data_IF_455330843942
#
_entry.id   IF_455330843942
#
_cell.length_a   1.000
_cell.length_b   1.000
_cell.length_c   1.000
_cell.angle_alpha   90.00
_cell.angle_beta   90.00
_cell.angle_gamma   90.00
#
_symmetry.space_group_name_H-M   'P 1'
#
loop_
_entity.id
_entity.type
_entity.pdbx_description
1 polymer ?
#
# COMPACT_ATOMS: atom_id res chain seq x y z
N UNK A 1 0.03 -1.92 -8.40
CA UNK A 1 0.12 -0.51 -8.11
C UNK A 1 1.31 0.17 -7.71
N UNK A 2 2.50 0.64 -7.75
CA UNK A 2 3.49 0.99 -7.95
C UNK A 2 3.23 2.31 -7.07
N UNK A 3 3.98 2.50 -6.13
CA UNK A 3 4.27 4.58 -5.74
C UNK A 3 5.93 4.91 -6.06
N UNK A 4 5.55 5.34 -6.61
CA UNK A 4 6.32 6.66 -7.49
C UNK A 4 6.75 7.77 -6.46
N UNK A 5 8.28 8.05 -6.10
CA UNK A 5 8.09 9.27 -5.05
C UNK A 5 9.56 9.08 -5.17
N UNK A 6 9.44 10.81 -5.14
CA UNK A 6 10.95 11.55 -5.31
C UNK A 6 12.14 11.67 -4.21
N UNK A 7 11.14 10.93 -2.71
CA UNK A 7 11.72 11.24 -1.34
C UNK A 7 13.24 9.25 -1.79
N UNK A 8 14.48 10.16 -1.58
CA UNK A 8 15.24 9.42 -1.42
C UNK A 8 15.52 8.34 -0.47
N UNK A 9 15.02 8.57 0.53
CA UNK A 9 15.23 7.61 2.24
C UNK A 9 13.42 8.08 3.05
N UNK A 10 13.32 6.43 3.44
CA UNK A 10 12.40 6.65 4.45
C UNK A 10 12.18 7.68 5.72
N UNK A 11 10.58 8.20 5.75
CA UNK A 11 10.86 9.08 6.83
C UNK A 11 10.32 7.99 7.77
N UNK A 12 10.23 8.44 9.16
CA UNK A 12 9.89 7.63 10.51
C UNK A 12 8.81 8.53 10.94
N UNK A 13 7.83 8.06 10.64
CA UNK A 13 6.63 8.46 11.87
C UNK A 13 6.36 8.63 12.66
N UNK A 14 6.42 10.33 12.71
CA UNK A 14 6.84 10.93 14.97
C UNK A 14 5.71 10.48 15.17
N UNK A 15 3.95 10.13 14.53
CA UNK A 15 2.81 9.81 14.95
C UNK A 15 2.24 8.90 14.50
N UNK A 16 1.01 8.33 14.94
CA UNK A 16 -0.01 7.15 14.03
C UNK A 16 -0.31 8.63 12.67
N UNK A 17 -0.22 7.94 11.05
CA UNK A 17 -0.89 8.28 10.38
C UNK A 17 -2.25 7.72 9.61
N UNK A 18 -3.10 8.55 9.24
CA UNK A 18 -4.31 7.91 8.98
C UNK A 18 -4.41 7.64 7.48
N UNK A 19 -4.62 7.08 6.47
CA UNK A 19 -4.86 5.93 5.14
C UNK A 19 -5.49 5.08 4.95
N UNK A 20 -5.68 5.06 3.50
CA UNK A 20 -6.48 4.10 2.84
C UNK A 20 -5.97 3.18 2.08
N UNK A 21 -6.91 2.22 2.55
CA UNK A 21 -6.35 0.79 1.23
C UNK A 21 -7.49 0.29 0.51
N UNK A 22 -7.48 0.09 -0.55
CA UNK A 22 -8.23 -1.04 -1.35
C UNK A 22 -7.85 -2.89 -1.00
N UNK A 23 -8.67 -3.47 -0.34
CA UNK A 23 -8.63 -4.92 -0.17
C UNK A 23 -9.33 -5.71 -1.00
N UNK A 24 -9.13 -6.72 -1.49
CA UNK A 24 -10.02 -7.72 -2.30
C UNK A 24 -10.28 -8.71 -1.27
N UNK A 25 -11.76 -8.95 -1.09
CA UNK A 25 -12.36 -10.02 -0.37
C UNK A 25 -12.76 -11.21 -1.32
N UNK A 26 -11.85 -11.97 -1.44
CA UNK A 26 -12.09 -13.41 -1.92
C UNK A 26 -13.03 -14.08 -2.12
N UNK A 27 -13.23 -15.24 -2.75
CA UNK A 27 -14.95 -16.14 -2.61
C UNK A 27 -14.79 -17.03 -1.26
N UNK A 28 -13.51 -17.26 -0.61
CA UNK A 28 -13.10 -17.83 0.96
C UNK A 28 -13.04 -16.79 1.46
N UNK A 29 -13.34 -15.46 2.11
CA UNK A 29 -13.53 -14.40 2.68
C UNK A 29 -12.11 -13.94 3.74
N UNK A 30 -10.98 -14.43 2.55
CA UNK A 30 -9.60 -13.42 2.91
C UNK A 30 -9.70 -12.30 2.28
N UNK A 31 -9.56 -11.51 3.56
CA UNK A 31 -9.07 -10.12 2.69
C UNK A 31 -7.83 -9.65 2.05
N UNK A 32 -7.52 -9.77 1.39
CA UNK A 32 -5.55 -10.03 0.65
C UNK A 32 -5.41 -7.99 -0.06
N UNK A 33 -4.55 -7.80 -0.49
CA UNK A 33 -3.82 -7.18 -1.03
C UNK A 33 -4.24 -7.63 -2.53
N UNK A 34 -4.60 -6.46 -3.62
CA UNK A 34 -4.92 -6.45 -4.85
C UNK A 34 -4.03 -7.20 -5.67
N UNK A 35 -2.67 -6.17 -5.64
CA UNK A 35 -1.64 -7.00 -6.59
C UNK A 35 -0.74 -7.87 -5.92
N UNK A 36 -0.18 -8.01 -5.12
CA UNK A 36 0.50 -8.91 -4.15
C UNK A 36 0.45 -10.08 -3.20
N UNK A 37 -1.18 -9.88 -3.21
CA UNK A 37 -1.87 -10.97 -2.62
C UNK A 37 -1.80 -11.38 -0.88
N UNK A 38 -1.24 -10.22 -0.52
CA UNK A 38 -0.90 -9.94 1.13
C UNK A 38 -2.22 -10.64 1.60
N UNK A 39 -2.66 -11.36 2.78
CA UNK A 39 -3.46 -11.47 3.07
C UNK A 39 -3.38 -11.03 4.99
N UNK A 40 -4.56 -10.08 5.20
CA UNK A 40 -4.70 -9.60 6.08
C UNK A 40 -5.23 -10.33 7.03
N UNK A 41 -6.40 -10.31 6.47
CA UNK A 41 -7.21 -11.15 8.03
C UNK A 41 -8.67 -12.14 7.21
N UNK A 42 -8.81 -13.06 7.44
CA UNK A 42 -10.54 -13.77 7.20
C UNK A 42 -11.60 -13.36 8.15
N UNK A 43 -12.47 -13.07 7.50
CA UNK A 43 -14.09 -12.59 8.04
C UNK A 43 -13.67 -11.73 8.53
N UNK A 44 -12.96 -11.07 9.63
CA UNK A 44 -13.30 -9.97 10.70
C UNK A 44 -11.98 -9.35 10.90
N UNK A 45 -11.94 -8.05 10.73
CA UNK A 45 -10.86 -7.03 10.83
C UNK A 45 -10.54 -6.74 12.19
N UNK A 46 -8.86 -6.93 12.65
CA UNK A 46 -8.50 -7.25 14.35
C UNK A 46 -7.66 -5.79 14.21
N UNK A 47 -8.23 -4.22 14.12
CA UNK A 47 -7.71 -3.26 14.50
C UNK A 47 -6.16 -2.81 15.40
N UNK A 48 -5.97 -3.86 16.09
CA UNK A 48 -5.20 -3.70 17.04
C UNK A 48 -3.90 -4.58 16.06
N UNK A 49 -4.32 -5.74 15.39
CA UNK A 49 -3.11 -6.26 14.68
C UNK A 49 -2.26 -4.96 14.30
N UNK A 50 -0.97 -4.72 14.16
CA UNK A 50 0.19 -4.11 13.40
C UNK A 50 0.42 -5.96 12.46
N UNK A 51 0.66 -5.47 10.92
CA UNK A 51 0.93 -5.97 9.91
C UNK A 51 2.70 -5.61 9.64
N UNK A 52 3.35 -6.60 9.29
CA UNK A 52 4.59 -6.33 9.02
C UNK A 52 4.98 -6.54 7.75
N UNK A 53 5.63 -5.43 6.57
CA UNK A 53 5.60 -6.22 5.04
C UNK A 53 6.85 -6.44 4.98
N UNK A 54 6.96 -7.70 4.26
CA UNK A 54 7.94 -8.19 4.07
C UNK A 54 8.78 -8.08 2.26
N UNK A 55 10.05 -8.27 2.78
CA UNK A 55 10.68 -7.86 1.13
C UNK A 55 10.63 -9.11 0.32
N UNK A 56 10.62 -9.26 -1.00
CA UNK A 56 10.78 -9.93 -1.46
C UNK A 56 11.80 -11.12 -1.60
N UNK A 57 12.19 -11.91 -2.04
CA UNK A 57 13.84 -12.99 -2.43
C UNK A 57 14.34 -12.02 -3.50
N UNK A 58 13.78 -11.54 -4.39
CA UNK A 58 14.50 -10.44 -5.66
C UNK A 58 14.79 -9.30 -4.80
N UNK A 59 14.21 -8.38 -4.40
CA UNK A 59 14.71 -7.39 -3.48
C UNK A 59 15.89 -7.52 -2.30
N UNK A 60 16.15 -8.58 -1.56
CA UNK A 60 17.18 -8.88 -0.93
C UNK A 60 18.40 -9.33 -1.48
N UNK A 61 18.33 -10.17 -2.69
CA UNK A 61 19.30 -11.14 -3.06
C UNK A 61 19.75 -10.37 -4.72
N UNK A 62 19.00 -9.41 -5.28
CA UNK A 62 19.61 -8.75 -6.44
C UNK A 62 19.00 -7.65 -6.54
N UNK A 63 18.47 -6.61 -6.41
CA UNK A 63 18.18 -5.15 -6.08
C UNK A 63 19.36 -4.68 -4.72
N UNK A 64 18.82 -5.18 -3.41
CA UNK A 64 19.35 -5.02 -2.53
C UNK A 64 18.70 -3.63 -1.86
N UNK A 65 18.15 -2.76 -2.49
CA UNK A 65 17.54 -1.33 -1.96
C UNK A 65 16.16 -1.33 -2.30
N UNK A 66 15.86 -0.28 -1.33
CA UNK A 66 14.15 -0.56 -1.30
C UNK A 66 13.69 0.59 -2.63
N UNK A 67 14.68 1.52 -3.12
CA UNK A 67 14.32 2.07 -4.67
C UNK A 67 14.88 1.79 -5.97
N UNK A 68 13.90 1.85 -7.12
CA UNK A 68 14.25 1.73 -8.13
C UNK A 68 14.59 2.85 -9.04
N UNK A 69 15.73 3.19 -9.92
CA UNK A 69 15.24 4.87 -10.66
C UNK A 69 13.86 4.43 -11.53
N UNK A 70 12.88 5.69 -11.55
CA UNK A 70 12.35 5.58 -12.61
C UNK A 70 11.73 7.07 -12.62
N UNK A 71 12.06 7.00 -14.62
CA UNK A 71 12.29 8.30 -14.99
C UNK A 71 10.87 8.42 -15.78
N UNK A 72 10.18 9.58 -15.10
CA UNK A 72 8.66 10.12 -15.79
C UNK A 72 9.14 11.87 -16.21
N UNK A 73 8.50 11.63 -17.36
CA UNK A 73 8.35 12.75 -17.58
C UNK A 73 10.20 13.84 -17.85
N UNK A 74 11.10 13.35 -17.46
CA UNK A 74 12.33 14.24 -17.39
C UNK A 74 12.70 14.80 -16.24
N UNK A 75 11.67 14.15 -15.10
CA UNK A 75 11.75 13.99 -13.56
C UNK A 75 12.42 12.56 -13.10
N UNK A 76 13.41 12.90 -12.24
CA UNK A 76 14.17 12.00 -11.61
C UNK A 76 12.81 11.74 -10.34
N UNK A 77 12.04 10.26 -10.33
CA UNK A 77 11.54 9.42 -9.53
C UNK A 77 11.96 8.04 -9.58
N UNK A 78 11.46 7.45 -8.14
CA UNK A 78 11.78 6.49 -7.96
C UNK A 78 10.55 5.52 -7.94
N UNK A 79 10.89 4.20 -8.06
CA UNK A 79 9.58 2.91 -7.26
C UNK A 79 10.21 2.48 -6.11
N UNK A 80 9.09 2.09 -5.71
CA UNK A 80 9.40 1.49 -4.57
C UNK A 80 9.33 -0.09 -4.70
N UNK A 81 10.51 -0.99 -4.20
CA UNK A 81 10.58 -1.91 -4.17
C UNK A 81 9.63 -2.60 -3.37
N UNK A 82 9.67 -3.87 -3.05
CA UNK A 82 9.08 -5.21 -1.92
C UNK A 82 9.53 -4.63 -0.64
N UNK A 83 8.65 -4.48 0.67
CA UNK A 83 9.11 -4.82 1.69
C UNK A 83 8.01 -2.99 2.70
N UNK A 84 6.83 -3.10 1.31
CA UNK A 84 6.23 -1.81 2.07
C UNK A 84 4.61 -2.25 1.39
N UNK A 85 3.93 -1.98 2.44
CA UNK A 85 2.39 -1.83 1.94
C UNK A 85 2.00 -0.79 1.18
N UNK A 86 1.29 -0.33 0.50
CA UNK A 86 0.87 0.90 -0.44
C UNK A 86 -0.69 0.95 -0.36
N UNK A 87 -0.69 2.44 0.13
CA UNK A 87 -2.15 3.01 0.16
C UNK A 87 -2.22 3.96 -0.48
N UNK A 88 -3.39 4.93 -0.37
CA UNK A 88 -3.99 5.79 -0.39
C UNK A 88 -3.84 7.11 0.73
N UNK A 89 -3.35 8.53 -0.17
CA UNK A 89 -3.01 9.40 1.36
C UNK A 89 -4.49 9.75 1.82
N UNK A 90 -5.16 9.65 0.98
CA UNK A 90 -6.49 10.14 0.93
C UNK A 90 -7.94 9.42 0.63
N UNK A 91 -8.84 9.38 1.22
CA UNK A 91 -10.00 8.61 1.06
C UNK A 91 -10.67 9.01 -0.58
N UNK A 92 -10.97 9.95 -1.49
CA UNK A 92 -11.32 10.25 -2.22
C UNK A 92 -10.53 9.71 -3.55
N UNK A 93 -9.09 9.78 -2.85
CA UNK A 93 -7.81 8.88 -4.22
C UNK A 93 -8.09 7.38 -3.84
N UNK A 94 -8.82 7.21 -2.96
CA UNK A 94 -9.03 5.43 -2.69
C UNK A 94 -10.77 5.32 -3.58
N UNK A 95 -11.57 5.95 -3.87
CA UNK A 95 -12.52 6.13 -4.02
C UNK A 95 -12.17 6.37 -5.74
N UNK A 96 -11.35 7.05 -6.14
CA UNK A 96 -11.16 7.42 -7.70
C UNK A 96 -10.58 6.11 -8.18
N UNK A 97 -9.62 5.50 -7.08
CA UNK A 97 -8.82 4.09 -8.03
C UNK A 97 -9.44 2.47 -7.75
N UNK A 98 -10.59 2.37 -7.06
CA UNK A 98 -11.49 1.38 -7.06
C UNK A 98 -12.13 1.45 -7.91
N UNK A 99 -12.58 2.75 -8.73
CA UNK A 99 -13.65 2.40 -9.87
C UNK A 99 -12.77 1.93 -10.85
N UNK A 100 -11.51 1.84 -11.24
CA UNK A 100 -10.72 0.91 -11.74
C UNK A 100 -11.12 -0.50 -11.78
N UNK A 101 -10.79 -1.29 -10.59
CA UNK A 101 -10.58 -2.50 -10.27
C UNK A 101 -12.22 -3.31 -10.45
N UNK A 102 -11.80 -4.27 -11.01
CA UNK A 102 -12.83 -5.07 -11.84
C UNK A 102 -12.92 -6.56 -11.02
N UNK A 103 -13.47 -7.03 -10.16
CA UNK A 103 -13.79 -8.03 -9.51
C UNK A 103 -14.20 -9.08 -10.52
N UNK A 104 -13.45 -10.44 -10.25
CA UNK A 104 -13.69 -11.05 -10.54
C UNK A 104 -15.24 -11.98 -10.15
N UNK A 105 -15.67 -12.84 -10.65
CA UNK A 105 -17.14 -13.75 -10.21
C UNK A 105 -16.97 -14.22 -8.88
N UNK A 106 -17.61 -13.69 -7.67
CA UNK A 106 -17.42 -14.37 -6.59
C UNK A 106 -16.82 -13.17 -5.68
N UNK A 107 -16.04 -12.35 -5.87
CA UNK A 107 -14.62 -11.34 -5.76
C UNK A 107 -15.22 -9.90 -5.32
N UNK A 108 -15.23 -9.14 -4.50
CA UNK A 108 -15.60 -7.70 -4.64
C UNK A 108 -14.30 -7.04 -3.92
N UNK A 109 -13.99 -5.65 -4.20
CA UNK A 109 -13.07 -4.51 -3.55
C UNK A 109 -14.07 -3.87 -2.63
N UNK A 110 -12.91 -3.75 -1.48
CA UNK A 110 -13.13 -2.90 -0.48
C UNK A 110 -12.64 -1.99 -0.27
N UNK A 111 -12.77 -0.57 0.61
CA UNK A 111 -12.02 0.59 1.40
C UNK A 111 -11.85 -0.08 2.33
N UNK A 112 -10.83 0.51 3.27
CA UNK A 112 -10.45 0.39 4.68
C UNK A 112 -9.90 1.28 5.01
N UNK A 113 -10.21 1.90 5.92
CA UNK A 113 -9.39 3.04 6.70
C UNK A 113 -8.24 1.84 7.18
N UNK A 114 -7.04 2.77 7.34
CA UNK A 114 -5.87 2.45 8.21
C UNK A 114 -5.27 3.60 8.15
N UNK A 115 -4.24 2.51 9.75
CA UNK A 115 -3.24 3.39 10.14
C UNK A 115 -2.13 3.03 10.47
N UNK A 116 -1.03 3.71 9.53
CA UNK A 116 0.67 3.76 9.92
C UNK A 116 1.08 3.77 11.18
N UNK A 117 1.47 2.92 12.26
CA UNK A 117 2.49 3.15 13.42
C UNK A 117 3.30 3.87 13.73
N UNK A 118 2.78 4.98 14.78
CA UNK A 118 4.03 5.36 14.79
C UNK A 118 5.31 5.21 15.23
N UNK A 119 6.84 5.33 14.85
CA UNK A 119 7.83 4.80 14.49
C UNK A 119 7.88 3.54 13.12
N UNK A 120 6.93 3.67 12.17
CA UNK A 120 6.92 3.45 11.08
C UNK A 120 7.77 4.41 9.97
N UNK A 121 8.78 3.17 8.86
CA UNK A 121 9.24 3.70 7.93
C UNK A 121 8.02 3.87 6.96
N UNK A 122 8.10 5.25 6.33
CA UNK A 122 7.38 5.15 5.01
C UNK A 122 7.90 6.55 3.80
N UNK A 123 7.50 5.88 2.69
CA UNK A 123 7.50 7.03 1.76
C UNK A 123 6.23 7.61 1.14
N UNK A 124 5.99 8.56 1.05
CA UNK A 124 5.05 9.38 0.52
C UNK A 124 5.26 9.58 -1.09
N UNK A 125 4.43 9.75 -1.64
CA UNK A 125 4.61 10.12 -3.46
C UNK A 125 3.03 9.83 -4.32
N UNK A 126 3.20 9.21 -5.37
CA UNK A 126 1.77 9.19 -5.82
C UNK A 126 1.78 7.83 -7.07
N UNK A 127 0.54 7.56 -7.76
CA UNK A 127 0.38 5.91 -8.33
C UNK A 127 0.88 6.63 -9.47
N UNK A 128 1.52 5.59 -10.29
CA UNK A 128 1.98 5.44 -11.44
C UNK A 128 0.86 5.76 -13.07
N UNK A 129 -0.16 5.57 -12.17
CA UNK A 129 -1.65 5.93 -13.44
C UNK A 129 -2.30 6.70 -12.69
N UNK A 130 -2.89 7.96 -13.16
CA UNK A 130 -3.43 8.74 -12.57
C UNK A 130 -2.65 10.11 -11.31
N UNK A 131 -1.75 9.67 -11.34
CA UNK A 131 -1.22 10.41 -10.07
C UNK A 131 -2.10 10.78 -8.77
N UNK A 132 -2.22 9.48 -8.10
CA UNK A 132 -3.26 9.60 -7.15
C UNK A 132 -2.28 9.73 -5.87
N UNK A 133 -2.35 10.69 -4.96
CA UNK A 133 -1.02 10.90 -3.41
C UNK A 133 -1.59 9.71 -2.94
N UNK A 134 -0.39 9.29 -2.41
CA UNK A 134 -0.39 7.84 -2.13
C UNK A 134 0.63 7.97 -0.96
N UNK A 135 0.95 6.25 0.19
CA UNK A 135 1.83 6.20 0.53
C UNK A 135 2.40 4.55 1.05
N UNK A 136 3.10 4.58 1.12
CA UNK A 136 3.56 3.25 1.52
C UNK A 136 4.46 3.07 2.83
N UNK A 137 4.55 1.76 3.55
CA UNK A 137 4.81 1.91 4.84
C UNK A 137 5.21 0.24 5.13
N UNK A 138 6.06 0.24 5.83
CA UNK A 138 6.49 -1.00 6.14
C UNK A 138 5.66 -1.70 7.67
N UNK A 139 4.87 -1.05 8.23
CA UNK A 139 4.11 -1.29 9.00
C UNK A 139 2.62 -0.51 8.98
N UNK A 140 1.87 -1.36 8.91
CA UNK A 140 0.20 -1.51 8.96
C UNK A 140 -0.74 -1.73 10.03
N UNK A 141 -1.67 -1.28 10.51
CA UNK A 141 -3.19 -1.22 11.39
C UNK A 141 -4.25 -1.66 10.45
N UNK A 142 -5.18 -2.72 10.11
CA UNK A 142 -6.28 -2.08 9.30
C UNK A 142 -7.33 -2.08 10.19
N UNK A 143 -8.22 -0.27 10.68
CA UNK A 143 -9.03 -0.27 11.58
C UNK A 143 -10.38 -0.81 11.37
N UNK A 144 -11.03 -0.28 10.22
CA UNK A 144 -12.44 -0.82 9.69
C UNK A 144 -12.79 -0.35 8.00
N UNK A 145 -13.47 -1.13 8.04
CA UNK A 145 -14.11 -0.68 6.53
C UNK A 145 -15.00 0.17 6.72
N UNK A 146 -14.99 0.90 5.44
CA UNK A 146 -15.55 2.44 5.19
C UNK A 146 -16.77 1.85 4.02
#
# INVERSE_FOLDING_TARGET
MCLITEQLKPKIASKDITCYKILLLTSDNFYISPYRHFTFFENQVNPKKVFKAKKSWWTINIHGDDLELFNDNGIDAFTLNSGFFHMYKDYDSAVKAIKWLVPREKESYAIFECVIPKGSRYYEGFTSIYRLPSIASDKLKIVKQI
#
